data_IF_112217447402
#
_entry.id   IF_112217447402
#
_cell.length_a   1.000
_cell.length_b   1.000
_cell.length_c   1.000
_cell.angle_alpha   90.00
_cell.angle_beta   90.00
_cell.angle_gamma   90.00
#
_symmetry.space_group_name_H-M   'P 1'
#
loop_
_entity.id
_entity.type
_entity.pdbx_description
1 polymer ?
#
# COMPACT_ATOMS: atom_id res chain seq x y z
N UNK A 1 22.16 16.81 27.22
CA UNK A 1 22.71 16.62 26.00
C UNK A 1 21.75 15.15 25.16
N UNK A 2 20.78 15.48 24.87
CA UNK A 2 20.22 14.57 24.10
C UNK A 2 21.33 14.22 22.64
N UNK A 3 21.67 13.32 22.42
CA UNK A 3 22.26 12.88 21.08
C UNK A 3 20.94 13.04 20.42
N UNK A 4 21.04 14.11 18.73
CA UNK A 4 20.27 14.04 17.77
C UNK A 4 20.14 12.16 17.78
N UNK A 5 18.96 11.43 16.86
CA UNK A 5 19.24 10.45 16.38
C UNK A 5 19.17 10.36 15.10
N UNK A 6 20.11 9.53 14.39
CA UNK A 6 20.33 9.59 12.44
C UNK A 6 19.58 8.44 12.14
N UNK A 7 18.97 7.36 12.90
CA UNK A 7 18.35 6.38 12.60
C UNK A 7 17.24 5.75 13.80
N UNK A 8 16.10 5.30 13.29
CA UNK A 8 15.09 4.65 14.15
C UNK A 8 15.77 3.28 14.72
N UNK A 9 15.39 3.29 15.75
CA UNK A 9 15.56 1.63 17.20
C UNK A 9 14.84 1.31 16.44
N UNK A 10 15.02 -0.10 16.05
CA UNK A 10 13.65 -0.97 15.54
C UNK A 10 13.82 -1.95 17.09
N UNK A 11 12.51 -2.46 17.73
CA UNK A 11 12.13 -3.01 18.49
C UNK A 11 10.98 -3.97 17.93
N UNK A 12 10.72 -5.16 18.19
CA UNK A 12 9.00 -5.80 18.74
C UNK A 12 8.37 -4.62 18.98
N UNK A 13 7.15 -5.18 18.57
CA UNK A 13 5.92 -4.19 18.43
C UNK A 13 5.38 -4.34 20.26
N UNK A 14 5.31 -3.11 20.69
CA UNK A 14 4.93 -3.02 22.09
C UNK A 14 3.32 -3.21 22.37
N UNK A 15 2.65 -3.56 23.41
CA UNK A 15 1.20 -3.03 23.61
C UNK A 15 0.87 -1.98 23.44
N UNK A 16 1.64 -0.26 23.81
CA UNK A 16 1.54 0.91 23.80
C UNK A 16 3.03 1.56 23.30
N UNK A 17 2.70 2.20 23.18
CA UNK A 17 3.86 3.46 22.28
C UNK A 17 4.49 4.06 23.72
N UNK A 18 6.06 4.43 23.38
CA UNK A 18 6.71 4.61 24.57
C UNK A 18 6.71 5.87 24.10
N UNK A 19 7.39 6.80 25.43
CA UNK A 19 7.95 8.38 25.29
C UNK A 19 9.24 7.99 24.02
N UNK A 20 9.91 7.09 24.59
CA UNK A 20 11.10 6.92 23.47
C UNK A 20 10.60 6.61 21.93
N UNK A 21 9.38 6.19 21.63
CA UNK A 21 8.91 5.71 20.45
C UNK A 21 8.55 7.44 19.40
N UNK A 22 7.63 7.73 20.85
CA UNK A 22 6.90 9.55 20.40
C UNK A 22 8.82 10.37 20.08
N UNK A 23 9.75 10.57 20.92
CA UNK A 23 10.92 11.06 20.33
C UNK A 23 11.45 10.62 19.25
N UNK A 24 11.64 9.41 19.14
CA UNK A 24 11.88 8.67 17.79
C UNK A 24 11.10 9.48 16.25
N UNK A 25 9.72 9.32 16.63
CA UNK A 25 8.64 10.29 15.90
C UNK A 25 9.37 11.69 15.60
N UNK A 26 8.75 12.17 16.78
CA UNK A 26 9.66 13.99 16.48
C UNK A 26 10.58 14.34 15.96
N UNK A 27 11.78 13.60 16.32
CA UNK A 27 13.09 13.69 15.61
C UNK A 27 13.84 13.21 14.19
N UNK A 28 12.66 12.27 14.04
CA UNK A 28 12.96 11.37 13.27
C UNK A 28 11.99 11.55 11.68
N UNK A 29 10.70 12.26 11.98
CA UNK A 29 9.54 11.82 11.15
C UNK A 29 8.85 10.59 10.72
N UNK A 30 9.32 9.75 11.82
CA UNK A 30 8.81 7.88 12.05
C UNK A 30 9.33 7.16 12.80
N UNK A 31 8.60 5.86 12.46
CA UNK A 31 8.75 5.05 13.99
C UNK A 31 8.96 3.39 13.06
N UNK A 32 9.90 2.98 13.64
CA UNK A 32 10.06 1.20 13.11
C UNK A 32 9.85 0.05 13.88
N UNK A 33 8.96 -0.64 14.07
CA UNK A 33 8.37 -1.70 14.81
C UNK A 33 8.62 -3.25 13.83
N UNK A 34 8.99 -3.83 14.52
CA UNK A 34 8.97 -5.77 13.80
C UNK A 34 7.63 -6.24 14.61
N UNK A 35 7.21 -7.12 14.39
CA UNK A 35 5.95 -8.10 14.69
C UNK A 35 4.65 -6.85 14.78
N UNK A 36 4.68 -5.88 14.16
CA UNK A 36 3.33 -5.48 14.23
C UNK A 36 2.13 -6.38 13.85
N UNK A 37 1.86 -7.15 12.43
CA UNK A 37 1.34 -7.77 12.27
C UNK A 37 2.21 -9.43 12.70
N UNK A 38 1.14 -10.37 13.03
CA UNK A 38 1.79 -11.97 13.32
C UNK A 38 1.57 -12.48 12.33
N UNK A 39 2.16 -13.65 11.79
CA UNK A 39 2.90 -14.18 11.01
C UNK A 39 1.23 -14.90 9.92
N UNK A 40 0.38 -15.25 10.34
CA UNK A 40 -0.67 -15.59 10.07
C UNK A 40 -1.72 -14.27 9.68
N UNK A 41 -1.74 -13.25 9.96
CA UNK A 41 -2.32 -11.78 9.66
C UNK A 41 -1.52 -11.70 8.25
N UNK A 42 -0.25 -12.28 7.96
CA UNK A 42 0.73 -11.59 7.04
C UNK A 42 0.25 -12.56 5.61
N UNK A 43 0.26 -13.61 5.98
CA UNK A 43 0.04 -15.11 5.31
C UNK A 43 -1.53 -14.72 4.87
N UNK A 44 -3.04 -14.72 5.57
CA UNK A 44 -3.61 -14.26 5.30
C UNK A 44 -3.93 -13.08 4.43
N UNK A 45 -3.31 -11.67 4.43
CA UNK A 45 -3.62 -10.47 3.55
C UNK A 45 -2.64 -10.79 2.14
N UNK A 46 -1.81 -11.95 2.15
CA UNK A 46 -1.33 -12.31 1.07
C UNK A 46 -2.10 -13.05 0.15
N UNK A 47 -2.73 -14.05 0.89
CA UNK A 47 -3.80 -14.81 0.12
C UNK A 47 -5.04 -13.85 -0.18
N UNK A 48 -5.63 -13.16 0.37
CA UNK A 48 -6.56 -12.21 0.01
C UNK A 48 -6.02 -11.69 -1.01
N UNK A 49 -4.60 -11.05 -1.33
CA UNK A 49 -4.26 -10.21 -2.33
C UNK A 49 -4.06 -11.62 -3.59
N UNK A 50 -3.89 -12.27 -3.37
CA UNK A 50 -3.68 -13.51 -4.57
C UNK A 50 -5.71 -13.57 -5.12
N UNK A 51 -6.23 -13.60 -4.11
CA UNK A 51 -7.50 -13.62 -4.42
C UNK A 51 -7.66 -12.87 -4.91
N UNK A 52 -7.80 -11.78 -5.13
CA UNK A 52 -8.56 -9.95 -5.85
C UNK A 52 -7.80 -10.36 -6.19
N UNK A 53 -6.40 -10.31 -6.87
CA UNK A 53 -5.53 -10.10 -8.18
C UNK A 53 -6.07 -10.71 -9.36
N UNK A 54 -6.41 -12.13 -8.87
CA UNK A 54 -6.87 -13.63 -10.14
C UNK A 54 -8.57 -13.14 -10.21
N UNK A 55 -9.31 -12.82 -9.41
CA UNK A 55 -10.77 -12.62 -9.09
C UNK A 55 -10.82 -11.06 -10.41
N UNK A 56 -9.93 -10.10 -10.44
CA UNK A 56 -10.00 -9.06 -11.09
C UNK A 56 -9.41 -9.07 -12.29
N UNK A 57 -8.61 -9.92 -12.83
CA UNK A 57 -7.84 -10.40 -13.80
C UNK A 57 -8.69 -11.25 -14.76
N UNK A 58 -9.54 -12.08 -14.10
CA UNK A 58 -10.75 -12.96 -14.55
C UNK A 58 -11.71 -12.24 -14.99
N UNK A 59 -12.02 -11.07 -14.06
CA UNK A 59 -13.14 -10.31 -14.37
C UNK A 59 -12.75 -9.30 -15.66
N UNK A 60 -11.63 -8.65 -15.88
CA UNK A 60 -11.23 -8.28 -16.98
C UNK A 60 -11.41 -8.70 -18.23
N UNK A 61 -10.88 -10.21 -17.98
CA UNK A 61 -11.07 -10.98 -19.06
C UNK A 61 -12.37 -11.52 -19.67
N UNK A 62 -13.62 -11.27 -19.00
CA UNK A 62 -14.34 -11.32 -19.14
C UNK A 62 -15.95 -10.33 -19.48
N UNK A 63 -15.20 -9.30 -19.73
CA UNK A 63 -15.56 -7.56 -20.24
C UNK A 63 -16.21 -7.16 -19.15
N UNK A 64 -15.59 -7.28 -17.58
CA UNK A 64 -16.54 -7.21 -16.58
C UNK A 64 -15.53 -6.12 -15.81
N UNK A 65 -14.57 -5.54 -16.23
CA UNK A 65 -13.52 -4.57 -16.02
C UNK A 65 -13.12 -4.01 -17.64
N UNK A 66 -12.41 -2.60 -16.75
CA UNK A 66 -11.63 -2.24 -17.82
C UNK A 66 -10.50 -1.68 -17.67
N UNK A 67 -9.60 -2.32 -19.06
CA UNK A 67 -8.45 -1.79 -18.87
C UNK A 67 -8.09 -0.45 -19.33
N UNK A 68 -7.23 0.43 -18.74
CA UNK A 68 -6.90 2.13 -19.09
C UNK A 68 -5.52 1.92 -19.27
N UNK A 69 -5.28 2.21 -19.97
CA UNK A 69 -3.54 2.44 -20.46
C UNK A 69 -3.58 3.53 -20.00
N UNK A 70 -2.08 3.34 -20.00
CA UNK A 70 -1.53 4.80 -19.64
C UNK A 70 -1.67 5.97 -20.32
N UNK A 71 -1.60 7.40 -19.81
CA UNK A 71 -2.24 8.61 -20.39
C UNK A 71 -1.25 8.62 -21.85
N UNK A 72 -1.07 9.81 -22.37
CA UNK A 72 0.38 9.78 -23.16
C UNK A 72 1.25 10.69 -22.64
N UNK A 73 2.67 10.42 -22.46
CA UNK A 73 3.67 11.42 -21.69
C UNK A 73 3.30 11.30 -20.12
N UNK A 74 2.77 10.21 -19.77
CA UNK A 74 2.41 9.26 -18.17
C UNK A 74 4.23 8.76 -18.58
N UNK A 75 5.08 9.32 -17.13
CA UNK A 75 6.37 8.76 -16.88
C UNK A 75 6.41 7.66 -15.53
N UNK A 76 7.55 7.31 -15.29
CA UNK A 76 7.52 6.65 -13.76
C UNK A 76 6.30 6.17 -12.64
N UNK A 77 5.73 6.69 -11.93
CA UNK A 77 4.85 5.65 -11.47
C UNK A 77 3.62 5.54 -11.52
N UNK A 78 3.21 6.11 -13.23
CA UNK A 78 2.04 6.39 -13.93
C UNK A 78 2.39 5.59 -15.24
N UNK A 79 3.52 4.96 -15.22
CA UNK A 79 3.59 5.15 -17.44
C UNK A 79 2.98 3.23 -17.11
N UNK A 80 2.33 2.30 -16.54
CA UNK A 80 1.14 1.32 -16.70
C UNK A 80 0.71 1.12 -16.97
N UNK A 81 -0.24 0.05 -17.63
CA UNK A 81 -1.64 0.33 -17.41
C UNK A 81 -2.49 -0.38 -16.42
N UNK A 82 -3.78 0.04 -16.76
CA UNK A 82 -4.61 -0.39 -15.45
C UNK A 82 -5.69 -1.19 -15.83
N UNK A 83 -6.13 -2.17 -14.51
CA UNK A 83 -7.42 -2.78 -14.75
C UNK A 83 -8.02 -2.57 -13.63
N UNK A 84 -9.31 -2.08 -13.92
CA UNK A 84 -9.98 -1.41 -13.16
C UNK A 84 -11.61 -1.69 -12.69
N UNK A 85 -12.26 -2.22 -11.85
CA UNK A 85 -13.27 -2.23 -11.67
C UNK A 85 -14.67 -1.51 -11.97
N UNK A 86 -15.67 -1.79 -12.64
CA UNK A 86 -16.70 -0.87 -12.73
C UNK A 86 -16.88 -0.33 -12.00
N UNK A 87 -17.08 1.41 -11.92
CA UNK A 87 -16.88 2.45 -11.33
C UNK A 87 -15.94 2.72 -10.56
N UNK A 88 -14.92 2.07 -11.01
CA UNK A 88 -13.30 2.67 -10.88
C UNK A 88 -13.13 2.30 -9.04
N UNK A 89 -13.90 1.71 -8.31
CA UNK A 89 -13.30 1.58 -6.87
C UNK A 89 -11.90 1.04 -6.66
N UNK A 90 -11.86 0.43 -7.28
CA UNK A 90 -10.78 -0.50 -7.10
C UNK A 90 -9.40 -1.18 -8.35
N UNK A 91 -8.53 -0.57 -8.51
CA UNK A 91 -7.66 -0.88 -9.62
C UNK A 91 -6.41 -1.30 -9.76
N UNK A 92 -6.09 -2.87 -10.38
CA UNK A 92 -4.93 -3.06 -10.06
C UNK A 92 -3.37 -2.03 -11.62
N UNK A 93 -2.53 -1.75 -10.98
CA UNK A 93 -1.64 -1.09 -11.82
C UNK A 93 -0.24 -1.94 -12.29
N UNK A 94 -0.02 -2.05 -13.24
CA UNK A 94 1.33 -2.51 -13.83
C UNK A 94 2.27 -1.85 -14.10
N UNK A 95 3.02 -2.74 -14.31
CA UNK A 95 4.44 -1.78 -14.92
C UNK A 95 4.37 -1.07 -16.26
N UNK A 96 5.27 -0.84 -16.83
CA UNK A 96 5.17 0.01 -18.27
C UNK A 96 5.19 -1.12 -19.20
N UNK A 97 4.59 -1.23 -20.59
CA UNK A 97 4.79 -1.88 -21.61
C UNK A 97 4.61 -4.16 -21.33
N UNK A 98 3.12 -3.97 -20.01
CA UNK A 98 2.91 -5.07 -19.87
C UNK A 98 1.15 -4.82 -20.67
N UNK A 99 1.36 -5.73 -21.28
CA UNK A 99 -0.42 -6.65 -21.79
C UNK A 99 -1.23 -6.65 -20.60
N UNK A 100 -1.88 -6.38 -19.76
CA UNK A 100 -2.91 -7.10 -18.54
C UNK A 100 -3.18 -8.33 -18.81
N UNK A 101 -4.44 -8.40 -20.45
CA UNK A 101 -4.92 -9.46 -20.46
C UNK A 101 -4.26 -10.85 -21.29
N UNK A 102 -3.12 -10.75 -21.77
CA UNK A 102 -2.83 -11.40 -22.01
C UNK A 102 -1.54 -12.23 -21.18
N UNK A 103 -1.44 -11.65 -19.79
CA UNK A 103 -0.91 -12.30 -18.83
C UNK A 103 -1.87 -13.56 -18.29
N UNK A 104 -1.40 -14.56 -17.62
CA UNK A 104 -2.06 -15.41 -16.89
C UNK A 104 -2.36 -14.95 -14.81
N UNK A 105 -3.22 -15.77 -14.60
CA UNK A 105 -3.60 -14.97 -12.90
C UNK A 105 -2.11 -14.70 -12.08
N UNK A 106 -1.33 -16.10 -12.35
CA UNK A 106 -0.05 -15.88 -11.65
C UNK A 106 1.30 -14.85 -12.30
N UNK A 107 1.24 -14.90 -13.17
CA UNK A 107 1.56 -14.19 -13.61
C UNK A 107 1.26 -12.69 -13.64
N UNK A 108 -0.37 -12.11 -13.78
CA UNK A 108 -0.34 -10.90 -13.42
C UNK A 108 -0.03 -10.20 -11.77
N UNK A 109 -0.51 -11.58 -10.61
CA UNK A 109 0.24 -11.91 -9.66
C UNK A 109 1.54 -11.52 -9.55
N UNK A 110 2.69 -11.33 -10.15
CA UNK A 110 3.94 -11.10 -9.81
C UNK A 110 4.46 -10.14 -11.14
N UNK A 111 3.43 -9.39 -11.65
CA UNK A 111 3.73 -8.52 -12.21
C UNK A 111 3.12 -6.95 -11.99
N UNK A 112 2.07 -7.17 -11.04
CA UNK A 112 1.11 -5.74 -10.63
C UNK A 112 2.13 -4.90 -9.86
N UNK A 113 2.30 -3.58 -10.02
CA UNK A 113 3.00 -2.61 -9.33
C UNK A 113 2.16 -2.44 -7.86
N UNK A 114 1.24 -1.83 -8.39
CA UNK A 114 0.19 -1.44 -7.03
C UNK A 114 -0.80 -2.09 -7.28
N UNK A 115 -1.69 -2.44 -5.75
CA UNK A 115 -3.10 -2.30 -6.24
C UNK A 115 -3.90 -1.49 -5.23
N UNK A 116 -4.61 -0.83 -5.44
CA UNK A 116 -5.20 0.97 -4.99
C UNK A 116 -7.19 0.57 -4.60
N UNK A 117 -7.18 0.92 -3.31
CA UNK A 117 -8.93 1.04 -3.35
C UNK A 117 -9.30 -0.07 -2.72
N UNK A 118 -8.46 -0.85 -2.09
CA UNK A 118 -8.93 -2.20 -2.07
C UNK A 118 -9.61 -2.70 -0.49
N UNK A 119 -9.81 -1.86 -0.06
CA UNK A 119 -9.93 -2.07 1.79
C UNK A 119 -11.73 -2.75 1.36
N UNK A 120 -11.96 -2.69 0.47
CA UNK A 120 -13.57 -2.77 1.04
C UNK A 120 -13.58 -4.57 -0.06
N UNK A 121 -12.76 -4.65 -0.49
CA UNK A 121 -13.12 -5.99 -1.63
C UNK A 121 -12.60 -7.66 -0.89
N UNK A 122 -12.08 -7.54 0.62
CA UNK A 122 -11.92 -8.84 1.30
C UNK A 122 -11.77 -8.41 2.87
N UNK A 123 -12.50 -9.10 3.76
CA UNK A 123 -12.59 -9.15 5.02
C UNK A 123 -11.33 -9.05 5.76
N UNK A 124 -10.48 -9.61 4.91
CA UNK A 124 -9.09 -9.47 5.72
C UNK A 124 -8.59 -7.93 5.96
N UNK A 125 -8.71 -7.25 4.39
CA UNK A 125 -8.52 -5.79 4.15
C UNK A 125 -9.18 -5.14 5.23
N UNK A 126 -10.39 -4.86 5.48
CA UNK A 126 -11.47 -4.43 6.25
C UNK A 126 -10.46 -4.43 7.88
N UNK A 127 -10.41 -5.95 7.96
CA UNK A 127 -9.45 -5.84 9.41
C UNK A 127 -8.26 -5.48 9.74
N UNK A 128 -7.65 -5.29 8.89
CA UNK A 128 -6.19 -4.85 8.53
C UNK A 128 -6.26 -3.33 8.66
N UNK A 129 -6.93 -2.54 7.92
CA UNK A 129 -7.18 -1.17 8.71
C UNK A 129 -7.85 -0.31 9.38
N UNK A 130 -8.51 -1.71 10.31
CA UNK A 130 -9.36 -1.23 11.78
C UNK A 130 -8.11 -1.72 12.35
N UNK A 131 -6.62 -2.10 11.96
CA UNK A 131 -6.13 -3.15 13.36
C UNK A 131 -5.84 -2.17 14.62
N UNK A 132 -5.78 -2.34 15.93
CA UNK A 132 -5.56 -1.43 16.64
C UNK A 132 -3.96 -0.99 16.66
N UNK A 133 -3.07 -1.97 16.34
CA UNK A 133 -1.56 -1.35 16.10
C UNK A 133 -1.14 -0.69 15.14
N UNK A 134 -2.41 -0.15 14.58
CA UNK A 134 -2.24 0.62 13.25
C UNK A 134 -3.46 1.82 13.57
N UNK A 135 -4.33 1.87 13.69
CA UNK A 135 -5.17 3.03 13.77
C UNK A 135 -4.47 3.36 15.73
N UNK A 136 -4.60 2.92 16.51
CA UNK A 136 -4.25 3.14 17.70
C UNK A 136 -3.33 3.74 18.21
N UNK A 137 -2.15 3.09 17.34
CA UNK A 137 -0.57 3.47 17.19
C UNK A 137 -0.46 5.39 16.33
N UNK A 138 -0.85 5.18 15.20
CA UNK A 138 -1.22 6.43 14.52
C UNK A 138 -1.83 7.44 15.12
N UNK A 139 -2.85 7.23 16.32
CA UNK A 139 -3.90 8.43 16.55
C UNK A 139 -3.16 8.44 17.81
N UNK A 140 -2.46 7.49 18.56
CA UNK A 140 -1.49 8.22 19.93
C UNK A 140 0.12 9.14 19.19
N UNK A 141 0.56 8.85 18.13
CA UNK A 141 1.31 9.67 17.84
C UNK A 141 0.96 10.60 17.51
N UNK A 142 -0.07 10.82 16.51
CA UNK A 142 -0.72 12.25 16.29
C UNK A 142 -1.37 13.05 17.39
N UNK A 143 -1.82 12.80 18.30
CA UNK A 143 -3.05 12.97 19.12
C UNK A 143 -4.00 13.38 18.69
N UNK A 144 -4.77 12.68 18.04
CA UNK A 144 -5.80 13.07 16.87
C UNK A 144 -6.28 11.56 16.59
N UNK A 145 -7.76 12.09 15.92
CA UNK A 145 -8.48 11.26 15.20
C UNK A 145 -7.82 10.70 14.26
N UNK A 146 -8.06 9.72 13.56
CA UNK A 146 -7.44 9.20 12.04
C UNK A 146 -8.44 8.64 11.27
N UNK A 147 -8.52 9.48 10.21
CA UNK A 147 -9.44 8.60 8.97
C UNK A 147 -8.53 8.03 7.62
N UNK A 148 -8.96 7.20 7.05
CA UNK A 148 -8.19 6.14 6.34
C UNK A 148 -8.52 7.08 5.09
N UNK A 149 -7.24 7.73 4.42
CA UNK A 149 -7.29 8.33 3.47
C UNK A 149 -7.20 7.53 1.42
N UNK A 150 -6.48 6.83 1.65
CA UNK A 150 -6.30 6.04 1.07
C UNK A 150 -5.34 4.64 1.11
N UNK A 151 -5.05 3.74 0.17
CA UNK A 151 -4.83 2.55 0.84
C UNK A 151 -4.24 1.81 -0.85
N UNK A 152 -2.77 1.38 -0.84
CA UNK A 152 -2.26 0.43 -1.96
C UNK A 152 -1.43 -0.53 -1.26
N UNK A 153 -1.66 -1.59 -2.02
CA UNK A 153 -0.50 -2.65 -1.97
C UNK A 153 0.47 -1.94 -3.08
N UNK A 154 1.86 -2.27 -2.36
CA UNK A 154 2.96 -1.52 -3.41
C UNK A 154 3.36 -3.33 -3.58
N UNK A 155 3.82 -3.76 -4.92
CA UNK A 155 4.57 -5.19 -5.09
C UNK A 155 5.80 -4.28 -6.29
N UNK A 156 7.19 -5.00 -6.04
CA UNK A 156 7.62 -5.21 -6.40
C UNK A 156 8.43 -6.03 -7.46
N UNK A 157 7.90 -6.11 -8.55
CA UNK A 157 7.92 -7.61 -9.54
C UNK A 157 9.13 -7.28 -9.90
N UNK A 158 10.14 -8.92 -9.70
CA UNK A 158 11.03 -9.70 -9.91
C UNK A 158 11.64 -8.89 -10.96
N UNK A 159 12.77 -8.36 -11.19
CA UNK A 159 13.30 -7.92 -12.98
C UNK A 159 13.05 -6.54 -13.22
N UNK A 160 11.65 -6.21 -13.10
CA UNK A 160 11.33 -5.31 -13.77
C UNK A 160 10.44 -4.04 -12.67
N UNK A 161 10.25 -3.77 -11.62
CA UNK A 161 9.77 -3.27 -10.44
C UNK A 161 10.57 -2.00 -10.64
N UNK A 162 9.88 -0.85 -11.02
CA UNK A 162 10.64 0.35 -11.06
C UNK A 162 10.76 1.05 -9.95
N UNK A 163 12.11 1.87 -9.65
CA UNK A 163 11.89 2.79 -8.28
C UNK A 163 11.08 3.40 -7.90
N UNK A 164 11.30 3.23 -6.40
CA UNK A 164 10.76 4.85 -5.47
C UNK A 164 11.58 5.67 -6.05
N UNK A 165 11.09 6.97 -6.90
CA UNK A 165 12.23 8.31 -6.32
C UNK A 165 11.76 8.73 -5.27
N UNK A 166 12.93 9.72 -4.52
CA UNK A 166 12.39 10.48 -3.09
C UNK A 166 11.34 11.10 -3.46
N UNK A 167 10.72 11.65 -2.56
CA UNK A 167 9.46 12.17 -2.56
C UNK A 167 8.94 12.49 -1.08
N UNK A 168 7.82 13.09 -0.79
CA UNK A 168 7.02 13.54 0.52
C UNK A 168 5.71 13.16 -0.02
N UNK A 169 4.96 12.52 0.91
CA UNK A 169 3.63 11.68 0.40
C UNK A 169 2.71 13.33 0.27
N UNK A 170 2.27 13.85 1.43
CA UNK A 170 1.66 15.51 1.05
C UNK A 170 1.80 16.18 0.10
N UNK A 171 2.77 15.94 -0.63
CA UNK A 171 3.14 16.64 -2.06
C UNK A 171 2.11 16.04 -3.37
N UNK A 172 1.20 14.92 -2.97
CA UNK A 172 0.39 14.24 -3.18
C UNK A 172 -1.55 14.46 -3.17
N UNK A 173 -1.32 14.87 -1.49
CA UNK A 173 -2.38 14.37 -1.16
C UNK A 173 -3.15 15.71 -0.81
N UNK A 174 -2.47 17.34 -1.17
CA UNK A 174 -2.67 18.65 -0.90
C UNK A 174 -3.86 18.76 0.08
N UNK A 175 -3.50 18.57 1.18
CA UNK A 175 -4.14 18.78 2.74
C UNK A 175 -3.18 19.95 2.84
N UNK A 176 -4.19 21.48 3.28
CA UNK A 176 -3.57 22.28 3.74
C UNK A 176 -4.44 22.61 5.49
N UNK A 177 -3.66 23.30 6.05
CA UNK A 177 -2.56 24.05 6.31
C UNK A 177 -1.28 23.19 6.38
N UNK A 178 -0.14 23.00 6.45
CA UNK A 178 1.35 22.81 6.00
C UNK A 178 1.81 23.62 7.20
#
# INVERSE_FOLDING_TARGET
>A
MSLSLTRAIVKQCPTQLTATHRQQFSELGYIALEGVLSESEVVAARQALTALTHRLMQAARRGEGEVKQARPGATRNYAGPRVVTPGGGCAIHFEAGIEPLELSDDEAENRFRKLHGYQDEHPTFQQLVAHPRIQGFIGDLIDQDVLLKDVMALSKPPFLGSEKPWHQDNAYFNYLPL
#
